data_IF_987088895926
#
_entry.id   IF_987088895926
#
_cell.length_a   1.000
_cell.length_b   1.000
_cell.length_c   1.000
_cell.angle_alpha   90.00
_cell.angle_beta   90.00
_cell.angle_gamma   90.00
#
_symmetry.space_group_name_H-M   'P 1'
#
loop_
_entity.id
_entity.type
_entity.pdbx_description
1 polymer ?
#
# COMPACT_ATOMS: atom_id res chain seq x y z
N UNK A 1 10.70 14.47 -12.16
CA UNK A 1 11.85 13.86 -11.17
C UNK A 1 11.16 11.96 -12.14
N UNK A 2 12.35 11.95 -12.80
CA UNK A 2 11.79 9.94 -13.25
C UNK A 2 12.08 8.91 -12.38
N UNK A 3 10.74 8.46 -11.45
CA UNK A 3 11.31 7.71 -10.66
C UNK A 3 11.43 6.24 -11.71
N UNK A 4 11.93 5.18 -10.95
CA UNK A 4 12.07 3.79 -11.31
C UNK A 4 11.74 3.31 -10.70
N UNK A 5 10.03 2.88 -11.23
CA UNK A 5 9.59 1.44 -10.14
C UNK A 5 10.29 0.24 -10.17
N UNK A 6 10.78 -0.25 -9.00
CA UNK A 6 11.84 -1.49 -8.73
C UNK A 6 11.15 -2.51 -7.73
N UNK A 7 11.36 -3.59 -8.01
CA UNK A 7 11.18 -4.83 -7.02
C UNK A 7 11.93 -4.87 -5.93
N UNK A 8 11.74 -5.26 -4.58
CA UNK A 8 12.59 -5.25 -3.87
C UNK A 8 12.35 -6.55 -4.16
N UNK A 9 13.86 -7.07 -3.80
CA UNK A 9 14.22 -8.80 -4.14
C UNK A 9 14.23 -9.06 -2.77
N UNK A 10 14.23 -8.93 -1.71
CA UNK A 10 14.24 -9.79 -0.37
C UNK A 10 12.26 -10.35 0.33
N UNK A 11 11.80 -8.87 -0.18
CA UNK A 11 10.22 -9.01 -0.21
C UNK A 11 9.04 -8.94 -0.69
N UNK A 12 9.76 -8.70 -2.18
CA UNK A 12 8.66 -8.63 -3.33
C UNK A 12 8.40 -7.29 -3.48
N UNK A 13 8.02 -5.73 -2.32
CA UNK A 13 7.34 -5.02 -1.87
C UNK A 13 8.24 -4.14 -3.83
N UNK A 14 6.79 -3.56 -4.09
CA UNK A 14 7.24 -2.41 -5.21
C UNK A 14 7.84 -1.35 -4.57
N UNK A 15 9.28 -0.48 -4.84
CA UNK A 15 9.95 0.52 -4.41
C UNK A 15 10.08 1.29 -5.29
N UNK A 16 9.66 2.70 -5.10
CA UNK A 16 10.16 4.13 -5.77
C UNK A 16 11.65 4.23 -6.20
N UNK A 17 12.25 3.97 -6.71
CA UNK A 17 13.45 4.99 -6.35
C UNK A 17 13.53 5.78 -7.47
N UNK A 18 14.34 6.83 -6.91
CA UNK A 18 14.75 8.02 -8.09
C UNK A 18 16.49 7.75 -8.50
N UNK A 19 16.28 7.76 -9.82
CA UNK A 19 17.45 7.47 -11.00
C UNK A 19 19.09 8.11 -10.35
N UNK A 20 18.81 8.43 -8.98
CA UNK A 20 20.55 9.08 -8.60
C UNK A 20 21.00 8.16 -7.69
N UNK A 21 19.58 7.35 -7.08
CA UNK A 21 19.95 6.82 -5.82
C UNK A 21 20.65 5.51 -6.16
N UNK A 22 22.16 5.15 -5.73
CA UNK A 22 22.67 4.01 -5.72
C UNK A 22 22.50 2.45 -4.70
N UNK A 23 21.96 3.22 -4.16
CA UNK A 23 21.33 2.06 -2.96
C UNK A 23 20.24 2.49 -2.13
N UNK A 24 18.80 1.88 -1.97
CA UNK A 24 17.93 2.21 -1.58
C UNK A 24 17.85 0.91 -0.27
N UNK A 25 16.67 1.28 0.49
CA UNK A 25 16.25 0.68 1.73
C UNK A 25 15.22 -0.02 1.24
N UNK A 26 15.11 -0.93 1.07
CA UNK A 26 13.29 -1.38 1.12
C UNK A 26 12.66 -1.02 2.78
N UNK A 27 11.58 0.16 2.09
CA UNK A 27 10.78 0.38 3.40
C UNK A 27 9.78 -0.29 4.43
N UNK A 28 9.95 -1.68 3.70
CA UNK A 28 8.90 -2.90 4.34
C UNK A 28 9.58 -3.72 4.78
N UNK A 29 11.00 -4.13 4.54
CA UNK A 29 12.10 -4.64 4.72
C UNK A 29 13.51 -4.69 5.39
N UNK A 30 13.20 -3.15 4.81
CA UNK A 30 14.76 -2.27 5.87
C UNK A 30 16.00 -3.25 4.77
N UNK A 31 15.88 -4.34 4.23
CA UNK A 31 16.71 -5.18 2.78
C UNK A 31 17.28 -3.84 1.87
N UNK A 32 18.56 -4.08 2.01
CA UNK A 32 19.32 -3.02 0.99
C UNK A 32 19.22 -3.65 -0.54
N UNK A 33 19.16 -2.56 -1.29
CA UNK A 33 18.62 -2.63 -2.46
C UNK A 33 20.17 -1.51 -3.12
N UNK A 34 21.18 -2.87 -4.01
CA UNK A 34 21.62 -2.04 -4.95
C UNK A 34 21.01 -1.31 -6.12
N UNK A 35 20.72 -0.38 -6.80
CA UNK A 35 19.62 0.07 -7.89
C UNK A 35 21.45 0.15 -8.34
N UNK A 36 21.93 -0.61 -9.17
CA UNK A 36 23.01 -0.50 -10.34
C UNK A 36 22.05 -0.34 -11.53
N UNK A 37 22.25 0.62 -12.55
CA UNK A 37 21.55 0.67 -13.66
C UNK A 37 21.01 -0.55 -14.73
N UNK A 38 19.16 -1.44 -14.15
CA UNK A 38 18.75 -2.31 -15.06
C UNK A 38 17.96 -1.54 -16.05
N UNK A 39 19.01 -1.71 -16.88
CA UNK A 39 18.47 -0.89 -18.41
C UNK A 39 17.15 -1.11 -18.79
N UNK A 40 16.67 -2.46 -18.05
CA UNK A 40 15.81 -2.70 -18.21
C UNK A 40 14.52 -3.66 -17.13
N UNK A 41 13.51 -3.38 -16.86
CA UNK A 41 12.44 -3.78 -16.26
C UNK A 41 12.91 -5.53 -15.72
N UNK A 42 13.85 -5.72 -15.62
CA UNK A 42 14.42 -7.42 -15.55
C UNK A 42 13.29 -7.44 -14.16
N UNK A 43 12.45 -8.61 -14.28
CA UNK A 43 11.85 -9.61 -13.44
C UNK A 43 12.70 -10.68 -13.33
N UNK A 44 13.66 -10.75 -12.50
CA UNK A 44 14.41 -11.67 -12.47
C UNK A 44 13.41 -12.34 -11.14
N UNK A 45 13.56 -13.67 -11.34
CA UNK A 45 12.94 -14.60 -10.30
C UNK A 45 13.76 -14.47 -9.68
N UNK A 46 13.42 -14.52 -8.31
CA UNK A 46 14.20 -14.91 -7.21
C UNK A 46 15.54 -15.80 -6.91
N UNK A 47 16.70 -15.76 -8.03
CA UNK A 47 17.89 -16.24 -7.23
C UNK A 47 17.84 -16.37 -5.28
N UNK A 48 17.28 -17.42 -4.78
CA UNK A 48 17.57 -17.51 -3.58
C UNK A 48 18.78 -17.79 -3.13
N UNK A 49 19.57 -16.62 -1.81
CA UNK A 49 20.94 -16.87 -1.26
C UNK A 49 21.10 -18.12 -1.55
N UNK A 50 22.66 -18.62 -1.86
CA UNK A 50 22.96 -19.57 -2.37
C UNK A 50 23.07 -20.54 -0.87
N UNK A 51 22.55 -19.88 0.35
CA UNK A 51 22.52 -21.15 1.60
C UNK A 51 21.17 -21.61 1.99
N UNK A 52 20.17 -21.52 0.57
CA UNK A 52 18.57 -21.85 1.19
C UNK A 52 18.72 -23.04 0.24
N UNK A 53 19.44 -23.55 -0.43
CA UNK A 53 19.25 -24.66 -0.79
C UNK A 53 19.04 -25.83 -0.12
N UNK A 54 18.31 -26.89 0.09
CA UNK A 54 18.40 -27.88 0.79
C UNK A 54 19.73 -28.32 0.57
N UNK A 55 20.71 -29.22 0.95
CA UNK A 55 21.89 -30.10 0.59
C UNK A 55 20.99 -31.35 0.09
N UNK A 56 22.29 -32.39 -0.71
CA UNK A 56 21.54 -33.19 -0.74
C UNK A 56 21.56 -34.27 -0.27
N UNK A 57 22.01 -33.95 1.46
CA UNK A 57 22.21 -34.32 2.81
C UNK A 57 21.24 -34.20 3.94
N UNK A 58 20.30 -33.55 3.42
CA UNK A 58 18.88 -33.15 4.06
C UNK A 58 17.91 -33.93 4.57
N UNK A 59 17.17 -33.82 5.79
CA UNK A 59 16.87 -34.60 6.35
C UNK A 59 15.40 -34.64 5.70
N UNK A 60 14.44 -35.75 5.95
CA UNK A 60 13.09 -35.02 5.54
C UNK A 60 12.16 -34.11 6.74
N UNK A 61 12.68 -34.16 7.26
CA UNK A 61 12.19 -32.86 8.55
C UNK A 61 12.60 -31.02 7.95
N UNK A 62 13.90 -31.17 7.50
CA UNK A 62 14.79 -30.09 6.99
C UNK A 62 13.91 -29.93 5.38
N UNK A 63 13.57 -30.88 4.52
CA UNK A 63 13.03 -30.82 3.71
C UNK A 63 11.08 -30.15 3.37
N UNK A 64 10.51 -30.24 4.87
CA UNK A 64 8.87 -30.32 4.75
C UNK A 64 9.26 -28.28 5.52
N UNK A 65 10.44 -27.97 6.62
CA UNK A 65 10.20 -26.99 7.06
C UNK A 65 10.86 -25.54 5.70
N UNK A 66 11.39 -26.51 4.64
CA UNK A 66 11.45 -25.44 3.82
C UNK A 66 10.51 -25.70 2.59
N UNK A 67 9.70 -26.58 2.47
CA UNK A 67 8.86 -26.40 1.74
C UNK A 67 7.46 -25.47 2.66
N UNK A 68 7.75 -25.85 4.19
CA UNK A 68 6.64 -24.56 4.49
C UNK A 68 6.91 -22.82 4.42
N UNK A 69 8.12 -22.92 4.63
CA UNK A 69 8.85 -21.48 4.67
C UNK A 69 8.64 -21.30 2.79
N UNK A 70 9.08 -21.76 1.93
CA UNK A 70 8.42 -21.00 0.55
C UNK A 70 7.00 -20.99 0.53
N UNK A 71 6.38 -21.75 1.18
CA UNK A 71 4.57 -21.50 0.98
C UNK A 71 4.71 -20.18 1.66
N UNK A 72 4.89 -19.72 2.96
CA UNK A 72 4.57 -18.70 3.56
C UNK A 72 5.17 -17.33 2.89
N UNK A 73 6.38 -17.22 2.09
CA UNK A 73 6.93 -16.33 1.17
C UNK A 73 5.94 -16.45 0.34
N UNK A 74 5.68 -17.28 -0.76
CA UNK A 74 4.76 -17.50 -1.58
C UNK A 74 3.55 -16.37 -1.14
N UNK A 75 2.77 -16.86 0.03
CA UNK A 75 1.75 -16.44 0.52
C UNK A 75 1.66 -14.81 0.92
N UNK A 76 3.03 -14.39 1.40
CA UNK A 76 3.00 -13.16 2.01
C UNK A 76 3.14 -12.16 0.01
N UNK A 77 3.59 -12.66 -0.55
CA UNK A 77 3.96 -12.23 -2.00
C UNK A 77 2.95 -11.79 -2.36
N UNK A 78 2.09 -13.14 -2.52
CA UNK A 78 0.31 -13.18 -3.17
C UNK A 78 -0.39 -12.05 -2.26
N UNK A 79 -0.36 -11.93 -0.95
CA UNK A 79 -0.89 -10.86 -0.26
C UNK A 79 -0.88 -9.54 -0.79
N UNK A 80 1.02 -9.34 -0.78
CA UNK A 80 1.02 -7.86 -1.26
C UNK A 80 0.74 -7.77 -2.11
N UNK A 81 0.52 -8.58 -3.52
CA UNK A 81 0.56 -8.42 -4.88
C UNK A 81 -1.14 -7.96 -4.54
N UNK A 82 -2.10 -8.61 -3.99
CA UNK A 82 -3.57 -8.57 -4.20
C UNK A 82 -4.15 -6.97 -3.60
N UNK A 83 -3.26 -6.73 -2.37
CA UNK A 83 -3.12 -5.16 -1.85
C UNK A 83 -3.11 -4.75 -2.67
N UNK A 84 -1.40 -4.19 -3.35
CA UNK A 84 -1.10 -3.39 -4.32
C UNK A 84 -2.21 -3.42 -5.34
N UNK A 85 -3.02 -4.21 -6.10
CA UNK A 85 -4.35 -4.10 -6.82
C UNK A 85 -5.14 -3.77 -6.59
N UNK A 86 -5.51 -3.81 -5.25
CA UNK A 86 -6.69 -3.19 -4.76
C UNK A 86 -6.41 -1.64 -4.29
N UNK A 87 -5.12 -1.31 -4.35
CA UNK A 87 -4.66 0.36 -3.50
C UNK A 87 -4.98 0.93 -5.01
N UNK A 88 -4.87 0.37 -6.00
CA UNK A 88 -4.52 0.78 -7.34
C UNK A 88 -6.12 1.75 -7.72
N UNK A 89 -7.15 1.01 -7.49
CA UNK A 89 -8.18 1.68 -7.48
C UNK A 89 -8.72 2.67 -6.86
N UNK A 90 -7.46 3.20 -6.16
CA UNK A 90 -7.25 4.71 -5.64
C UNK A 90 -6.39 5.70 -6.05
N UNK A 91 -5.78 5.71 -6.92
CA UNK A 91 -4.72 5.96 -7.67
C UNK A 91 -5.42 6.57 -8.80
N UNK A 92 -5.65 8.29 -9.23
CA UNK A 92 -5.52 8.82 -10.27
C UNK A 92 -4.34 9.52 -11.10
N UNK A 93 -4.27 9.25 -12.09
CA UNK A 93 -2.72 9.81 -12.86
C UNK A 93 -1.51 8.80 -12.30
N UNK A 94 -1.29 7.69 -11.72
CA UNK A 94 -0.71 6.44 -11.11
C UNK A 94 -0.73 6.87 -9.81
N UNK A 95 -0.59 7.94 -9.14
CA UNK A 95 -0.47 8.28 -7.85
C UNK A 95 -1.33 8.25 -6.82
N UNK A 96 -1.14 7.31 -5.66
CA UNK A 96 -2.40 6.66 -4.82
C UNK A 96 -2.40 7.65 -4.29
N UNK A 97 -3.91 7.94 -4.14
CA UNK A 97 -4.56 8.94 -3.41
C UNK A 97 -5.33 8.46 -2.80
N UNK A 98 -4.60 8.18 -1.25
CA UNK A 98 -5.48 7.78 -0.46
C UNK A 98 -6.55 8.46 0.70
N UNK A 99 -7.43 8.03 0.56
CA UNK A 99 -9.00 8.58 1.19
C UNK A 99 -8.69 8.28 2.55
N UNK A 100 -8.47 9.79 3.01
CA UNK A 100 -7.76 10.17 4.45
C UNK A 100 -10.01 11.00 5.05
N UNK A 101 -9.66 10.46 6.28
CA UNK A 101 -11.02 10.71 7.24
C UNK A 101 -10.73 12.49 7.33
N UNK A 102 -9.52 13.21 7.38
CA UNK A 102 -9.25 14.64 7.39
C UNK A 102 -9.88 15.12 5.85
N UNK A 103 -9.42 14.56 4.68
CA UNK A 103 -9.96 15.24 3.24
C UNK A 103 -11.69 15.21 3.03
N UNK A 104 -12.03 14.63 4.03
CA UNK A 104 -13.09 14.09 3.57
C UNK A 104 -14.06 14.95 4.90
N UNK A 105 -13.39 15.36 5.70
CA UNK A 105 -14.29 16.75 7.14
C UNK A 105 -13.99 17.41 6.54
N UNK A 106 -12.29 17.83 5.57
CA UNK A 106 -13.09 19.68 5.20
C UNK A 106 -13.27 19.81 3.91
N UNK A 107 -13.25 18.96 2.95
CA UNK A 107 -14.04 19.10 2.12
C UNK A 107 -15.52 19.23 2.11
N UNK A 108 -16.35 18.35 3.46
CA UNK A 108 -17.55 18.56 3.86
C UNK A 108 -18.42 19.74 4.65
N UNK A 109 -17.16 19.86 5.82
CA UNK A 109 -17.34 20.97 6.29
C UNK A 109 -17.41 22.52 5.46
N UNK A 110 -16.25 22.16 4.84
CA UNK A 110 -15.93 23.51 3.62
C UNK A 110 -17.14 23.74 3.02
N UNK A 111 -17.39 22.79 1.85
CA UNK A 111 -18.72 22.99 1.70
C UNK A 111 -19.84 23.29 2.18
N UNK A 112 -20.44 22.68 3.14
CA UNK A 112 -21.17 23.26 4.16
C UNK A 112 -21.26 24.44 4.47
N UNK A 113 -20.13 25.16 4.81
CA UNK A 113 -19.56 26.50 5.52
C UNK A 113 -19.83 27.95 4.69
N UNK A 114 -19.43 27.37 3.11
CA UNK A 114 -19.24 28.20 1.76
C UNK A 114 -20.82 28.15 1.48
N UNK A 115 -21.57 26.90 1.36
CA UNK A 115 -23.09 26.77 1.16
C UNK A 115 -23.45 28.35 1.70
N UNK A 116 -23.55 28.22 3.27
CA UNK A 116 -23.86 28.80 4.14
C UNK A 116 -23.93 30.51 3.77
N UNK A 117 -22.22 30.74 3.70
CA UNK A 117 -22.01 32.08 3.30
C UNK A 117 -22.78 32.51 2.24
N UNK A 118 -22.92 31.73 1.09
CA UNK A 118 -23.64 31.98 -0.25
C UNK A 118 -25.58 32.45 0.42
N UNK A 119 -25.68 31.52 1.05
CA UNK A 119 -27.44 31.85 1.56
C UNK A 119 -27.22 33.46 1.99
N UNK A 120 -26.63 33.10 2.94
CA UNK A 120 -26.54 35.05 3.49
C UNK A 120 -26.53 36.00 2.22
N UNK A 121 -25.57 35.50 0.97
CA UNK A 121 -25.65 36.54 -0.17
C UNK A 121 -26.82 36.24 -0.86
N UNK A 122 -27.30 35.37 -1.21
CA UNK A 122 -28.84 35.10 -1.41
C UNK A 122 -30.26 35.94 -0.86
N UNK A 123 -30.18 35.88 0.59
CA UNK A 123 -31.24 36.55 1.37
C UNK A 123 -30.90 38.34 1.20
N UNK A 124 -29.34 38.35 0.49
CA UNK A 124 -28.69 39.94 0.30
C UNK A 124 -29.77 40.52 -0.83
N UNK A 125 -30.63 39.89 -1.88
CA UNK A 125 -30.77 40.28 -3.05
C UNK A 125 -29.56 39.90 -4.03
N UNK A 126 -28.48 39.18 -4.16
CA UNK A 126 -27.78 39.14 -5.59
C UNK A 126 -28.18 37.70 -5.80
N UNK A 127 -28.80 38.31 -7.17
CA UNK A 127 -29.19 37.33 -8.31
C UNK A 127 -28.20 36.22 -8.93
N UNK A 128 -28.54 34.75 -8.81
CA UNK A 128 -28.26 33.66 -9.31
C UNK A 128 -27.53 32.91 -7.62
N UNK A 129 -27.08 33.09 -6.73
CA UNK A 129 -26.81 32.51 -5.64
C UNK A 129 -27.40 31.89 -5.17
N UNK A 130 -28.70 31.70 -5.41
CA UNK A 130 -29.35 30.69 -4.61
C UNK A 130 -29.12 28.46 -5.04
N UNK A 131 -29.08 29.28 -6.83
CA UNK A 131 -28.52 27.89 -7.59
C UNK A 131 -27.30 27.36 -6.54
N UNK A 132 -26.22 28.21 -6.43
CA UNK A 132 -25.03 27.58 -5.99
C UNK A 132 -24.92 27.47 -4.67
N UNK A 133 -25.70 27.98 -3.68
CA UNK A 133 -25.82 28.22 -2.52
C UNK A 133 -26.24 26.06 -1.94
N UNK A 134 -27.21 25.92 -2.66
CA UNK A 134 -28.14 24.65 -2.88
C UNK A 134 -27.05 23.74 -3.04
N UNK A 135 -26.15 23.74 -4.31
CA UNK A 135 -24.96 22.97 -4.63
C UNK A 135 -24.47 22.88 -3.96
N UNK A 136 -23.48 23.78 -3.39
CA UNK A 136 -22.87 23.90 -2.60
C UNK A 136 -22.98 22.73 -0.76
N UNK A 137 -24.04 23.27 -0.62
CA UNK A 137 -24.73 22.67 0.49
C UNK A 137 -24.55 21.37 0.66
N UNK A 138 -25.27 21.09 -0.60
CA UNK A 138 -26.16 19.17 -0.77
C UNK A 138 -24.36 18.47 -1.04
N UNK A 139 -24.09 19.75 -2.03
CA UNK A 139 -22.97 19.02 -2.81
C UNK A 139 -21.87 17.89 -1.51
N UNK A 140 -21.79 19.45 -0.18
CA UNK A 140 -20.87 19.57 1.08
C UNK A 140 -20.75 18.55 1.74
N UNK A 141 -22.46 18.05 1.70
CA UNK A 141 -22.81 16.91 2.69
C UNK A 141 -22.52 15.36 1.78
N UNK A 142 -22.80 14.98 0.83
CA UNK A 142 -23.06 13.98 -0.14
C UNK A 142 -21.63 13.90 -0.04
N UNK A 143 -20.68 14.95 -1.00
CA UNK A 143 -19.10 15.07 -0.82
C UNK A 143 -18.18 14.16 0.47
N UNK A 144 -19.30 14.49 1.92
CA UNK A 144 -18.44 14.04 2.95
C UNK A 144 -19.24 12.76 3.60
N UNK A 145 -20.48 12.48 3.06
CA UNK A 145 -20.92 11.14 3.02
C UNK A 145 -20.03 10.30 2.84
N UNK A 146 -20.10 10.55 0.81
CA UNK A 146 -19.35 9.27 0.19
C UNK A 146 -17.41 9.57 0.70
N UNK A 147 -17.27 10.20 0.94
CA UNK A 147 -15.66 10.80 1.51
C UNK A 147 -15.39 9.50 2.50
N UNK A 148 -16.50 9.85 3.56
CA UNK A 148 -16.01 8.85 4.65
C UNK A 148 -16.38 7.67 4.48
N UNK A 149 -17.84 7.11 3.78
CA UNK A 149 -17.56 6.00 3.10
C UNK A 149 -16.53 5.24 2.67
N UNK A 150 -15.52 5.66 1.77
CA UNK A 150 -14.64 5.66 1.12
C UNK A 150 -13.45 5.48 2.16
N UNK A 151 -13.00 5.83 3.11
CA UNK A 151 -11.77 6.21 3.70
C UNK A 151 -12.18 5.03 4.88
N UNK A 152 -13.62 4.39 5.34
CA UNK A 152 -13.84 3.65 6.38
C UNK A 152 -13.60 2.62 5.28
N UNK A 153 -14.19 1.93 4.31
CA UNK A 153 -13.76 0.99 3.34
C UNK A 153 -12.11 0.76 3.12
N UNK A 154 -11.44 1.75 2.87
CA UNK A 154 -10.08 1.64 2.85
C UNK A 154 -9.02 1.58 4.31
N UNK A 155 -9.71 2.10 5.28
CA UNK A 155 -9.23 1.77 6.55
C UNK A 155 -9.37 0.19 6.67
N UNK A 156 -10.57 -0.30 6.75
CA UNK A 156 -10.89 -1.94 6.88
C UNK A 156 -10.32 -2.75 6.43
N UNK A 157 -9.98 -2.58 4.77
CA UNK A 157 -9.14 -3.09 3.86
C UNK A 157 -7.77 -2.66 4.63
N UNK A 158 -7.14 -1.74 4.86
CA UNK A 158 -5.74 -2.03 5.13
C UNK A 158 -5.34 -2.47 6.34
N UNK A 159 -6.52 -2.53 7.52
CA UNK A 159 -6.59 -3.09 8.93
C UNK A 159 -6.21 -4.74 8.48
N UNK A 160 -7.29 -4.96 7.74
CA UNK A 160 -6.90 -6.53 7.63
C UNK A 160 -6.05 -7.04 6.46
N UNK A 161 -5.00 -6.08 5.76
CA UNK A 161 -3.94 -6.63 4.85
C UNK A 161 -2.78 -6.79 6.14
N UNK A 162 -2.57 -5.56 6.90
CA UNK A 162 -2.34 -5.45 8.60
C UNK A 162 -1.81 -6.46 9.31
N UNK A 163 -2.93 -7.01 9.73
CA UNK A 163 -3.29 -8.25 10.14
C UNK A 163 -2.81 -9.63 9.53
N UNK A 164 -3.08 -9.86 8.44
CA UNK A 164 -2.81 -10.99 7.69
C UNK A 164 -1.33 -10.85 7.34
N UNK A 165 -0.56 -9.71 7.33
CA UNK A 165 0.97 -9.39 6.94
C UNK A 165 1.32 -9.80 8.56
N UNK A 166 1.07 -9.45 9.74
CA UNK A 166 1.76 -9.56 10.74
C UNK A 166 1.70 -11.11 10.89
N UNK A 167 0.86 -11.62 10.87
CA UNK A 167 0.63 -12.96 11.08
C UNK A 167 1.62 -14.20 9.80
N UNK A 168 1.72 -13.59 9.02
CA UNK A 168 2.65 -14.63 7.93
C UNK A 168 3.87 -14.29 8.40
N UNK A 169 4.27 -12.93 8.71
CA UNK A 169 6.08 -12.50 9.45
C UNK A 169 6.13 -13.50 10.47
N UNK A 170 5.03 -13.46 11.50
CA UNK A 170 5.25 -14.06 12.98
C UNK A 170 6.33 -15.76 12.25
N UNK A 171 4.69 -16.34 11.52
CA UNK A 171 5.49 -17.68 10.87
C UNK A 171 6.22 -17.86 10.13
N UNK A 172 6.94 -16.83 9.47
CA UNK A 172 8.08 -17.27 8.91
C UNK A 172 9.31 -16.72 9.55
N UNK A 173 8.99 -16.01 10.78
CA UNK A 173 10.29 -15.86 11.65
C UNK A 173 10.22 -16.81 12.53
N UNK A 174 9.36 -18.07 13.06
CA UNK A 174 9.05 -18.73 13.81
C UNK A 174 10.33 -20.07 12.86
N UNK A 175 9.50 -20.35 11.68
CA UNK A 175 10.33 -20.98 10.80
C UNK A 175 11.90 -21.04 10.47
N UNK A 176 12.10 -19.80 10.36
CA UNK A 176 13.43 -19.21 10.26
C UNK A 176 14.14 -19.65 11.56
N UNK A 177 14.01 -19.62 12.90
CA UNK A 177 14.32 -20.08 14.08
C UNK A 177 14.73 -21.08 14.36
N UNK A 178 13.71 -22.28 13.59
CA UNK A 178 13.40 -23.71 13.82
C UNK A 178 14.36 -24.03 12.95
N UNK A 179 14.91 -23.40 11.70
CA UNK A 179 15.70 -23.81 10.46
C UNK A 179 17.06 -23.60 11.48
N UNK A 180 17.66 -22.36 12.35
CA UNK A 180 18.66 -22.13 12.38
C UNK A 180 19.56 -23.08 13.43
N UNK A 181 20.76 -23.23 13.17
CA UNK A 181 21.36 -24.63 13.65
C UNK A 181 21.55 -24.42 15.11
N UNK A 182 21.36 -25.01 16.33
CA UNK A 182 21.54 -25.06 17.58
C UNK A 182 23.17 -24.89 17.78
N UNK A 183 23.88 -23.71 17.95
CA UNK A 183 25.17 -23.34 18.17
C UNK A 183 25.74 -23.90 19.39
#
# INVERSE_FOLDING_TARGET
>A
MKLLALYCKNCGAPVEVPRHLRFVKCSYCEAELSAQEAKEPVVKPLHSSPRERPSESATEAELENFKELTYVRMRIRRLNSSWHRRRMKYAHNGVVNVPTKFMANVLGVGGVLMGSFFLIAAVAGTEGTAAFTVYCFFGGLMGRYSGLKRAEEYERMRDSFSRRRRELSKRLAELKRSMEPQA
#
